data_IF_152728853935
#
_entry.id   IF_152728853935
#
_cell.length_a   1.000
_cell.length_b   1.000
_cell.length_c   1.000
_cell.angle_alpha   90.00
_cell.angle_beta   90.00
_cell.angle_gamma   90.00
#
_symmetry.space_group_name_H-M   'P 1'
#
loop_
_entity.id
_entity.type
_entity.pdbx_description
1 polymer ?
#
# COMPACT_ATOMS: atom_id res chain seq x y z
N UNK A 1 6.69 4.69 -23.23
CA UNK A 1 7.38 4.12 -22.52
C UNK A 1 6.55 4.00 -21.29
N UNK A 2 6.48 2.76 -20.35
CA UNK A 2 5.52 2.71 -18.82
C UNK A 2 6.83 2.23 -17.74
N UNK A 3 6.83 2.97 -16.89
CA UNK A 3 8.15 3.08 -15.90
C UNK A 3 7.00 2.51 -14.31
N UNK A 4 7.76 1.52 -14.16
CA UNK A 4 7.29 1.39 -12.45
C UNK A 4 8.48 1.70 -11.56
N UNK A 5 7.62 2.38 -10.67
CA UNK A 5 8.58 3.05 -9.60
C UNK A 5 7.93 2.16 -7.61
N UNK A 6 9.26 1.62 -7.69
CA UNK A 6 9.01 0.73 -6.15
C UNK A 6 9.56 2.14 -5.48
N UNK A 7 8.69 2.51 -3.89
CA UNK A 7 9.36 3.61 -3.36
C UNK A 7 8.81 2.94 -1.83
N UNK A 8 9.52 3.85 -0.68
CA UNK A 8 8.62 3.56 1.03
C UNK A 8 7.99 5.05 0.98
N UNK A 9 7.18 4.97 1.62
CA UNK A 9 6.77 6.63 2.81
C UNK A 9 6.95 6.08 4.06
N UNK A 10 7.02 7.26 4.57
CA UNK A 10 7.60 7.10 6.17
C UNK A 10 7.63 8.55 7.29
N UNK A 11 7.57 8.26 7.97
CA UNK A 11 8.08 9.88 9.00
C UNK A 11 6.52 10.43 8.87
N UNK A 12 6.51 11.60 8.90
CA UNK A 12 5.11 12.99 8.61
C UNK A 12 4.51 12.61 7.30
N UNK A 13 5.09 11.78 6.12
CA UNK A 13 4.30 11.57 4.91
C UNK A 13 3.17 10.82 5.20
N UNK A 14 3.17 9.87 6.37
CA UNK A 14 2.09 8.43 6.84
C UNK A 14 0.87 9.55 6.65
N UNK A 15 0.39 10.31 6.97
CA UNK A 15 -0.67 11.72 7.50
C UNK A 15 -0.94 12.21 5.52
N UNK A 16 -0.50 11.66 4.27
CA UNK A 16 -0.51 12.32 3.21
C UNK A 16 -1.12 11.28 2.65
N UNK A 17 -2.47 11.59 2.02
CA UNK A 17 -3.56 10.84 1.40
C UNK A 17 -3.18 10.20 -0.33
N UNK A 18 -4.34 9.85 -0.18
CA UNK A 18 -4.06 8.96 -1.43
C UNK A 18 -3.64 10.47 -2.81
N UNK A 19 -4.83 11.45 -2.65
CA UNK A 19 -5.06 12.31 -3.96
C UNK A 19 -3.48 13.07 -3.41
N UNK A 20 -2.89 13.81 -2.79
CA UNK A 20 -2.09 14.15 -2.23
C UNK A 20 -0.75 13.71 -2.88
N UNK A 21 -0.62 12.33 -2.21
CA UNK A 21 0.76 11.35 -2.64
C UNK A 21 0.78 11.70 -4.70
N UNK A 22 -0.34 11.20 -5.32
CA UNK A 22 -0.69 11.65 -6.32
C UNK A 22 0.04 12.74 -7.37
N UNK A 23 -0.60 13.81 -6.39
CA UNK A 23 -0.05 15.52 -6.84
C UNK A 23 1.54 15.22 -6.23
N UNK A 24 1.89 15.05 -4.96
CA UNK A 24 3.26 15.22 -4.93
C UNK A 24 4.45 14.58 -6.07
N UNK A 25 3.55 12.82 -6.79
CA UNK A 25 4.38 12.43 -7.65
C UNK A 25 4.41 13.06 -8.79
N UNK A 26 3.35 13.79 -9.11
CA UNK A 26 3.47 14.45 -10.42
C UNK A 26 4.33 16.20 -10.81
N UNK A 27 4.65 16.48 -9.44
CA UNK A 27 5.38 17.39 -9.03
C UNK A 27 6.88 17.15 -8.86
N UNK A 28 7.06 15.89 -8.43
CA UNK A 28 8.53 15.21 -8.41
C UNK A 28 9.12 14.97 -9.62
N UNK A 29 8.07 14.20 -10.88
CA UNK A 29 8.16 14.04 -11.95
C UNK A 29 8.74 15.14 -12.94
N UNK A 30 8.10 16.62 -12.94
CA UNK A 30 8.35 17.67 -13.23
C UNK A 30 8.98 18.13 -12.78
N UNK A 31 10.22 17.77 -11.73
CA UNK A 31 11.20 18.95 -10.98
C UNK A 31 12.26 18.02 -11.36
N UNK A 32 12.18 16.71 -11.31
CA UNK A 32 13.24 15.74 -12.41
C UNK A 32 12.83 15.85 -13.77
N UNK A 33 12.19 16.83 -14.59
CA UNK A 33 12.00 17.41 -15.96
C UNK A 33 11.90 15.92 -16.78
N UNK A 34 10.92 15.01 -16.28
CA UNK A 34 10.28 13.66 -16.53
C UNK A 34 9.48 14.20 -17.78
N UNK A 35 8.91 13.42 -19.07
CA UNK A 35 8.03 13.79 -19.92
C UNK A 35 6.81 12.63 -19.71
N UNK A 36 6.17 13.62 -19.00
CA UNK A 36 5.21 12.39 -18.28
C UNK A 36 4.19 12.82 -19.14
N UNK A 37 3.33 11.88 -19.69
CA UNK A 37 1.92 11.72 -20.38
C UNK A 37 1.03 11.91 -19.56
N UNK A 38 0.23 12.47 -20.19
CA UNK A 38 -1.13 12.98 -19.75
C UNK A 38 -2.46 12.46 -20.15
N UNK A 39 -3.69 12.57 -19.84
CA UNK A 39 -5.02 11.86 -20.47
C UNK A 39 -4.99 12.59 -21.59
N UNK A 40 -6.13 12.74 -22.28
CA UNK A 40 -6.61 13.32 -23.44
C UNK A 40 -7.79 14.49 -23.01
N UNK A 41 -8.48 15.30 -22.96
CA UNK A 41 -9.55 16.22 -22.47
C UNK A 41 -9.20 17.17 -22.16
N UNK A 42 -10.56 17.88 -21.52
CA UNK A 42 -10.37 19.21 -21.13
C UNK A 42 -9.41 19.38 -19.96
N UNK A 43 -9.35 18.45 -19.34
CA UNK A 43 -8.67 18.46 -18.07
C UNK A 43 -7.22 17.25 -17.92
N UNK A 44 -6.68 17.57 -18.79
CA UNK A 44 -5.76 16.57 -18.55
C UNK A 44 -5.17 16.16 -17.49
N UNK A 45 -5.09 14.84 -17.07
CA UNK A 45 -4.83 14.29 -16.00
C UNK A 45 -2.78 13.47 -16.14
N UNK A 46 -2.15 13.81 -15.29
CA UNK A 46 -1.07 12.68 -15.53
C UNK A 46 -1.19 11.18 -15.36
N UNK A 47 -0.65 10.28 -16.16
CA UNK A 47 -0.95 9.16 -16.48
C UNK A 47 0.21 8.43 -14.94
N UNK A 48 -0.03 8.71 -13.74
CA UNK A 48 0.30 7.89 -12.68
C UNK A 48 -0.55 6.93 -12.14
N UNK A 49 -0.49 5.84 -11.78
CA UNK A 49 -1.20 4.85 -11.19
C UNK A 49 -0.28 4.01 -9.93
N UNK A 50 -1.12 4.41 -8.84
CA UNK A 50 -1.24 3.77 -7.70
C UNK A 50 -1.35 2.18 -7.54
N UNK A 51 -0.42 1.36 -7.24
CA UNK A 51 -0.93 -0.02 -6.71
C UNK A 51 -1.62 -0.54 -5.95
N UNK A 52 -1.95 0.35 -4.88
CA UNK A 52 -3.14 0.23 -3.50
C UNK A 52 -2.83 1.22 -3.07
N UNK A 53 -4.11 2.12 -2.24
CA UNK A 53 -3.99 2.96 -1.66
C UNK A 53 -4.05 2.59 -0.34
N UNK A 54 -3.04 3.53 0.55
CA UNK A 54 -2.54 3.44 1.63
C UNK A 54 -3.47 4.79 2.25
N UNK A 55 -3.88 3.58 3.78
CA UNK A 55 -4.73 4.51 4.72
C UNK A 55 -3.89 5.66 5.23
N UNK A 56 -4.34 7.04 5.88
CA UNK A 56 -4.03 7.86 6.82
C UNK A 56 -3.02 7.00 8.01
N UNK A 57 -2.22 7.40 8.32
CA UNK A 57 -1.34 6.86 9.73
C UNK A 57 -0.08 6.33 9.35
N UNK A 58 -1.05 4.85 8.19
CA UNK A 58 0.14 4.60 7.96
C UNK A 58 1.40 4.50 7.14
N UNK A 59 2.55 3.64 7.38
CA UNK A 59 4.02 3.86 6.55
C UNK A 59 3.90 2.75 5.95
N UNK A 60 4.56 2.65 4.73
CA UNK A 60 5.23 1.62 4.00
C UNK A 60 6.81 1.20 3.58
N UNK A 61 7.08 0.36 3.59
CA UNK A 61 8.36 -0.32 2.87
C UNK A 61 8.35 -0.42 1.41
N UNK A 62 6.85 -0.69 0.69
CA UNK A 62 6.99 -1.01 -0.75
C UNK A 62 5.78 -0.71 -1.29
N UNK A 63 5.84 0.58 -1.45
CA UNK A 63 4.57 1.38 -2.50
C UNK A 63 5.03 1.46 -3.85
N UNK A 64 4.58 1.07 -4.63
CA UNK A 64 4.07 0.87 -6.09
C UNK A 64 3.58 1.56 -6.99
N UNK A 65 3.88 2.50 -8.00
CA UNK A 65 3.01 3.46 -9.06
C UNK A 65 4.62 3.08 -10.27
N UNK A 66 2.69 2.44 -11.47
CA UNK A 66 3.23 2.96 -12.94
C UNK A 66 3.50 4.60 -13.16
N UNK A 67 4.61 4.74 -13.73
CA UNK A 67 4.05 6.41 -14.68
C UNK A 67 4.41 6.11 -16.16
N UNK A 68 3.39 6.69 -16.92
CA UNK A 68 3.86 7.03 -18.53
C UNK A 68 4.14 8.15 -18.55
N UNK A 69 4.94 8.25 -19.73
CA UNK A 69 5.97 9.03 -20.23
C UNK A 69 5.67 8.81 -21.88
N UNK A 70 6.06 10.31 -22.53
CA UNK A 70 5.90 10.42 -24.03
C UNK A 70 7.04 9.53 -24.33
N UNK A 71 8.04 9.38 -23.90
CA UNK A 71 9.48 9.40 -24.86
C UNK A 71 9.80 8.39 -24.02
N UNK A 72 11.06 7.45 -24.54
CA UNK A 72 11.62 6.95 -23.54
C UNK A 72 12.66 7.55 -23.44
N UNK A 73 13.47 7.07 -21.65
CA UNK A 73 14.26 7.89 -21.01
C UNK A 73 14.82 6.88 -20.48
N UNK A 74 16.44 7.01 -20.54
CA UNK A 74 17.27 5.90 -19.18
C UNK A 74 17.25 5.87 -18.33
N UNK A 75 17.15 4.57 -17.65
CA UNK A 75 16.76 4.35 -16.04
C UNK A 75 17.77 4.33 -15.15
N UNK A 76 19.02 4.36 -15.70
CA UNK A 76 20.40 4.44 -14.65
C UNK A 76 20.43 5.36 -13.78
N UNK A 77 19.92 7.03 -13.94
CA UNK A 77 19.78 7.60 -12.69
C UNK A 77 18.44 8.40 -12.72
N UNK A 78 17.50 7.25 -13.13
CA UNK A 78 16.03 7.96 -12.98
C UNK A 78 15.96 8.12 -10.88
N UNK A 79 16.20 7.15 -10.71
CA UNK A 79 16.08 6.68 -8.94
C UNK A 79 16.47 8.10 -8.23
N UNK A 80 17.65 8.27 -9.19
CA UNK A 80 18.63 9.44 -8.01
C UNK A 80 17.95 11.19 -8.43
N UNK A 81 17.65 11.32 -9.79
CA UNK A 81 17.03 12.57 -10.15
C UNK A 81 15.21 12.51 -9.84
N UNK A 82 14.92 11.54 -9.35
CA UNK A 82 13.72 11.37 -8.47
C UNK A 82 13.97 11.59 -7.28
N UNK A 83 14.44 11.16 -6.84
CA UNK A 83 14.60 11.26 -5.05
C UNK A 83 15.26 12.97 -4.84
N UNK A 84 16.28 13.40 -6.00
CA UNK A 84 16.43 14.99 -5.59
C UNK A 84 15.61 15.82 -5.55
N UNK A 85 14.26 15.07 -6.15
CA UNK A 85 13.01 16.13 -6.30
C UNK A 85 11.85 15.18 -5.48
N UNK A 86 12.08 14.59 -4.50
CA UNK A 86 10.98 14.01 -3.24
C UNK A 86 11.61 14.21 -1.70
N UNK A 87 10.29 14.96 -1.08
CA UNK A 87 11.09 14.96 0.52
C UNK A 87 11.80 13.54 1.14
N UNK A 88 12.27 13.54 1.85
CA UNK A 88 12.98 12.96 2.39
C UNK A 88 12.58 11.74 3.32
N UNK A 89 10.97 11.73 3.53
CA UNK A 89 10.39 10.61 4.04
C UNK A 89 9.90 9.52 3.13
N UNK A 90 10.13 9.87 1.60
CA UNK A 90 9.64 9.37 0.65
C UNK A 90 11.33 8.54 -0.26
N UNK A 91 11.28 7.47 -0.41
CA UNK A 91 12.51 6.82 -0.75
C UNK A 91 12.24 6.09 -1.91
N UNK A 92 12.93 6.44 -3.28
CA UNK A 92 12.47 5.78 -4.44
C UNK A 92 13.83 4.13 -4.25
N UNK A 93 13.46 3.27 -4.18
CA UNK A 93 14.12 1.85 -4.18
C UNK A 93 14.31 1.18 -5.47
N UNK A 94 13.95 1.22 -6.44
CA UNK A 94 13.57 1.13 -7.32
C UNK A 94 13.10 1.40 -9.17
N UNK A 95 13.57 1.61 -9.98
CA UNK A 95 13.04 2.15 -11.08
C UNK A 95 12.92 1.02 -12.02
N UNK A 96 12.10 0.51 -12.97
CA UNK A 96 12.09 -0.16 -14.09
C UNK A 96 11.23 -0.46 -14.95
N UNK A 97 11.55 -0.45 -15.99
CA UNK A 97 10.36 -0.57 -17.59
C UNK A 97 9.42 -1.69 -17.26
N UNK A 98 8.34 -1.22 -17.73
CA UNK A 98 6.90 -2.31 -17.76
C UNK A 98 6.85 -2.12 -19.43
N UNK A 99 6.20 -3.33 -19.86
CA UNK A 99 5.37 -3.09 -20.78
C UNK A 99 3.96 -2.10 -21.01
N UNK A 100 3.82 -1.73 -21.86
CA UNK A 100 3.23 -0.94 -22.15
C UNK A 100 1.67 -1.53 -22.12
N UNK A 101 1.65 -3.09 -22.54
CA UNK A 101 0.45 -3.86 -22.46
C UNK A 101 -0.03 -4.60 -21.47
N UNK A 102 0.70 -4.34 -20.42
CA UNK A 102 0.76 -5.15 -19.29
C UNK A 102 -0.05 -4.68 -18.27
N UNK A 103 -0.62 -5.12 -17.75
CA UNK A 103 -2.46 -4.94 -17.17
C UNK A 103 -2.18 -3.78 -16.26
N UNK A 104 -3.14 -3.24 -15.95
CA UNK A 104 -2.95 -2.15 -15.11
C UNK A 104 -2.54 -2.46 -13.55
N UNK A 105 -1.34 -1.80 -13.33
CA UNK A 105 -1.17 -2.11 -11.61
C UNK A 105 -1.76 -2.46 -10.65
N UNK A 106 -2.96 -2.14 -10.47
CA UNK A 106 -4.07 -2.13 -9.45
C UNK A 106 -5.29 -3.35 -9.70
N UNK A 107 -5.11 -4.01 -10.55
CA UNK A 107 -5.49 -4.99 -10.74
C UNK A 107 -5.00 -6.29 -10.58
N UNK A 108 -3.24 -6.11 -10.47
CA UNK A 108 -2.69 -7.24 -10.30
C UNK A 108 -2.11 -7.43 -9.11
N UNK A 109 -2.29 -6.47 -7.72
CA UNK A 109 -2.77 -6.64 -6.27
C UNK A 109 -3.61 -7.90 -5.95
N UNK A 110 -3.38 -8.26 -5.25
CA UNK A 110 -3.82 -9.80 -4.42
C UNK A 110 -4.17 -9.60 -3.15
N UNK A 111 -2.82 -9.05 -2.31
CA UNK A 111 -2.45 -8.87 -0.61
C UNK A 111 -1.69 -8.11 -0.43
N UNK A 112 -1.37 -7.72 0.48
CA UNK A 112 -0.97 -6.91 1.36
C UNK A 112 -0.45 -7.13 2.53
N UNK A 113 0.69 -7.20 3.27
CA UNK A 113 1.48 -7.55 4.56
C UNK A 113 1.58 -6.15 5.02
N UNK A 114 1.21 -6.60 6.34
CA UNK A 114 1.52 -5.68 7.39
C UNK A 114 2.24 -5.64 8.74
N UNK A 115 3.00 -5.07 9.04
CA UNK A 115 3.63 -4.96 10.47
C UNK A 115 2.44 -4.29 11.37
N UNK A 116 1.82 -4.79 13.13
CA UNK A 116 1.43 -3.72 13.42
C UNK A 116 2.09 -3.32 15.19
N UNK A 117 2.63 -2.84 15.36
CA UNK A 117 3.48 -2.30 16.60
C UNK A 117 2.46 -1.97 17.85
N UNK A 118 2.51 -2.83 18.52
CA UNK A 118 1.53 -2.61 20.03
C UNK A 118 2.44 -0.81 20.91
N UNK A 119 2.22 0.12 21.18
CA UNK A 119 2.63 1.32 21.59
C UNK A 119 2.35 0.60 23.13
N UNK A 120 1.18 -0.39 23.41
CA UNK A 120 1.20 -0.62 24.79
C UNK A 120 1.78 -2.32 25.28
N UNK A 121 1.78 -2.49 25.94
CA UNK A 121 1.88 -3.98 26.57
C UNK A 121 0.56 -4.21 26.42
N UNK A 122 0.11 -4.99 26.09
CA UNK A 122 -1.17 -5.87 25.70
C UNK A 122 -0.66 -7.23 26.38
N UNK A 123 -1.22 -8.18 27.26
CA UNK A 123 -0.89 -9.42 27.81
C UNK A 123 -1.02 -10.20 26.69
N UNK A 124 0.57 -10.42 26.69
CA UNK A 124 0.49 -11.57 25.26
C UNK A 124 -0.35 -13.36 25.04
N UNK A 125 -0.86 -13.81 26.27
CA UNK A 125 -1.59 -14.80 26.19
C UNK A 125 -3.17 -14.56 26.00
N UNK A 126 -3.70 -13.21 26.32
CA UNK A 126 -5.15 -12.91 25.62
C UNK A 126 -5.57 -12.19 24.48
N UNK A 127 -3.91 -11.99 24.14
CA UNK A 127 -3.62 -11.53 22.43
C UNK A 127 -3.88 -12.95 21.76
N UNK A 128 -3.05 -13.77 22.45
CA UNK A 128 -2.76 -14.98 21.27
C UNK A 128 -4.30 -15.57 21.02
N UNK A 129 -5.06 -15.80 22.25
CA UNK A 129 -6.47 -15.91 22.44
C UNK A 129 -7.00 -15.53 21.17
N UNK A 130 -7.55 -14.30 21.39
CA UNK A 130 -7.91 -13.22 20.20
C UNK A 130 -7.77 -13.82 18.90
N UNK A 131 -6.17 -13.69 18.51
CA UNK A 131 -5.94 -14.23 17.32
C UNK A 131 -6.37 -15.21 16.98
N UNK A 132 -6.36 -16.76 17.90
CA UNK A 132 -6.81 -18.32 17.45
C UNK A 132 -8.10 -17.77 16.92
N UNK A 133 -9.07 -17.26 17.98
CA UNK A 133 -10.91 -17.10 17.95
C UNK A 133 -10.80 -16.44 16.53
N UNK A 134 -9.87 -15.56 15.87
CA UNK A 134 -10.41 -14.92 14.90
C UNK A 134 -9.77 -15.80 13.23
N UNK A 135 -9.17 -16.23 13.36
CA UNK A 135 -8.32 -17.15 12.51
C UNK A 135 -9.42 -18.75 12.51
N UNK A 136 -10.00 -19.28 13.53
CA UNK A 136 -10.97 -19.81 13.18
C UNK A 136 -12.60 -19.97 13.06
N UNK A 137 -12.29 -18.25 13.19
CA UNK A 137 -13.99 -17.87 13.30
C UNK A 137 -14.39 -18.34 11.37
N UNK A 138 -15.40 -19.14 11.47
CA UNK A 138 -15.90 -19.18 9.76
C UNK A 138 -16.47 -17.57 9.51
N UNK A 139 -17.02 -16.65 9.58
CA UNK A 139 -17.77 -15.36 9.23
C UNK A 139 -16.79 -14.46 10.37
N UNK A 140 -16.90 -13.14 10.16
CA UNK A 140 -16.83 -12.19 11.06
C UNK A 140 -17.45 -10.93 10.37
N UNK A 141 -18.88 -10.72 10.62
CA UNK A 141 -20.19 -9.66 10.22
C UNK A 141 -19.30 -8.36 10.30
N UNK A 142 -19.04 -7.41 9.56
CA UNK A 142 -18.67 -6.20 9.68
C UNK A 142 -19.74 -5.77 8.81
N UNK A 143 -19.87 -3.85 8.88
CA UNK A 143 -20.79 -2.81 8.26
C UNK A 143 -19.72 -1.64 7.75
N UNK A 144 -19.73 -1.38 6.65
CA UNK A 144 -18.70 -0.24 6.01
C UNK A 144 -19.71 0.49 5.35
N UNK A 145 -19.75 1.82 5.34
CA UNK A 145 -20.58 2.99 4.59
C UNK A 145 -21.94 2.50 4.22
N UNK A 146 -22.66 1.57 5.34
CA UNK A 146 -23.95 0.94 5.18
C UNK A 146 -23.99 -0.36 4.42
N UNK A 147 -22.96 -0.68 4.49
CA UNK A 147 -23.01 -2.32 3.78
C UNK A 147 -22.22 -2.79 4.33
N UNK A 148 -23.54 -4.28 4.63
CA UNK A 148 -22.52 -5.31 5.59
C UNK A 148 -21.46 -6.12 4.45
N UNK A 149 -20.79 -6.66 5.01
CA UNK A 149 -19.85 -7.86 4.73
C UNK A 149 -18.96 -8.63 5.57
N UNK A 150 -18.60 -9.87 4.94
CA UNK A 150 -17.69 -10.87 5.97
C UNK A 150 -16.23 -9.94 6.06
N UNK A 151 -15.70 -9.86 6.79
CA UNK A 151 -14.40 -9.44 6.83
C UNK A 151 -13.33 -10.70 7.27
N UNK A 152 -14.00 -12.01 7.74
CA UNK A 152 -12.98 -13.35 8.16
C UNK A 152 -12.21 -14.08 6.48
N UNK A 153 -13.00 -13.97 5.30
CA UNK A 153 -12.68 -14.53 3.82
C UNK A 153 -11.18 -13.14 3.38
N UNK A 154 -11.22 -12.25 4.22
CA UNK A 154 -10.11 -11.07 3.87
C UNK A 154 -9.12 -10.98 4.41
N UNK A 155 -8.71 -12.10 5.85
CA UNK A 155 -7.96 -12.33 6.92
C UNK A 155 -7.05 -13.74 5.98
N UNK A 156 -5.82 -13.64 4.65
CA UNK A 156 -5.46 -14.89 4.75
C UNK A 156 -4.53 -15.53 5.74
N UNK A 157 -4.10 -14.12 6.57
CA UNK A 157 -3.08 -14.74 7.73
C UNK A 157 -2.76 -13.41 9.25
N UNK A 158 -3.13 -13.86 10.35
CA UNK A 158 -3.00 -13.24 11.16
C UNK A 158 -2.30 -13.78 12.48
N UNK A 159 -1.34 -13.66 12.94
CA UNK A 159 -0.30 -13.97 13.91
C UNK A 159 0.91 -12.82 14.37
N UNK A 160 1.22 -13.25 15.66
CA UNK A 160 2.03 -12.66 16.86
C UNK A 160 3.18 -12.95 16.84
N UNK A 161 4.20 -12.06 16.18
CA UNK A 161 5.43 -12.44 15.53
C UNK A 161 6.44 -11.95 16.41
N UNK A 162 6.42 -10.69 18.00
CA UNK A 162 6.64 -10.66 19.19
C UNK A 162 5.65 -10.31 20.30
N UNK A 163 6.22 -10.23 21.14
CA UNK A 163 5.20 -9.75 22.08
C UNK A 163 4.41 -8.37 22.26
N UNK A 164 5.24 -7.33 20.83
CA UNK A 164 4.13 -6.16 20.67
C UNK A 164 4.28 -6.02 19.49
N UNK A 165 4.31 -7.29 18.49
CA UNK A 165 4.16 -7.19 16.96
C UNK A 165 2.90 -8.07 16.23
N UNK A 166 2.08 -7.46 15.47
CA UNK A 166 1.14 -8.56 15.38
C UNK A 166 1.79 -8.32 13.64
N UNK A 167 1.34 -9.43 12.91
CA UNK A 167 1.90 -9.55 11.30
C UNK A 167 0.03 -9.92 11.10
N UNK A 168 0.14 -9.50 9.44
CA UNK A 168 -1.09 -9.52 9.15
C UNK A 168 -0.74 -9.88 7.40
N UNK A 169 -1.39 -10.81 7.07
CA UNK A 169 -1.64 -10.75 5.35
C UNK A 169 -3.01 -10.74 5.03
N UNK A 170 -3.54 -9.69 4.46
CA UNK A 170 -5.20 -9.15 4.15
C UNK A 170 -4.98 -9.29 2.55
N UNK A 171 -6.22 -9.55 2.12
CA UNK A 171 -6.44 -9.22 0.60
C UNK A 171 -6.18 -7.56 0.61
N UNK A 172 -6.11 -7.18 -0.73
CA UNK A 172 -6.31 -5.54 -1.39
C UNK A 172 -6.51 -5.52 -2.67
N UNK A 173 -7.55 -6.78 -3.05
CA UNK A 173 -8.20 -6.38 -4.46
C UNK A 173 -8.45 -5.30 -4.70
N UNK A 174 -9.60 -5.16 -5.83
CA UNK A 174 -10.39 -3.61 -5.99
C UNK A 174 -11.43 -3.87 -4.88
N UNK A 175 -12.21 -5.09 -5.20
CA UNK A 175 -13.16 -4.99 -4.67
C UNK A 175 -13.46 -6.39 -3.73
N UNK A 176 -12.22 -6.16 -2.86
CA UNK A 176 -12.00 -7.49 -2.26
C UNK A 176 -10.75 -6.92 -0.72
N UNK A 177 -10.85 -5.68 -0.29
CA UNK A 177 -9.95 -5.57 0.93
C UNK A 177 -10.25 -5.35 1.91
N UNK A 178 -9.30 -6.02 2.59
CA UNK A 178 -9.14 -6.06 4.18
C UNK A 178 -8.28 -4.72 4.65
N UNK A 179 -8.88 -4.94 5.93
CA UNK A 179 -7.98 -3.18 6.78
C UNK A 179 -7.81 -3.80 7.76
N UNK A 180 -6.11 -3.16 8.37
CA UNK A 180 -5.69 -3.68 9.42
C UNK A 180 -6.63 -3.20 11.16
N UNK A 181 -7.15 -1.87 10.65
CA UNK A 181 -8.08 -1.14 11.77
C UNK A 181 -9.43 -1.90 12.29
N UNK A 182 -9.74 -2.56 11.22
CA UNK A 182 -10.84 -3.48 10.83
C UNK A 182 -10.83 -4.68 12.14
N UNK A 183 -9.16 -5.26 11.31
CA UNK A 183 -9.27 -6.81 12.46
C UNK A 183 -8.40 -6.53 13.49
N UNK A 184 -7.82 -4.94 13.71
CA UNK A 184 -7.74 -4.87 15.16
C UNK A 184 -8.50 -4.49 16.22
N UNK A 185 -9.78 -4.07 15.63
CA UNK A 185 -11.29 -4.09 16.18
C UNK A 185 -11.82 -5.48 16.90
N UNK A 186 -11.73 -6.36 15.67
CA UNK A 186 -12.96 -7.51 15.99
C UNK A 186 -11.39 -8.11 17.13
N UNK A 187 -9.55 -8.11 17.17
CA UNK A 187 -8.84 -8.17 18.46
C UNK A 187 -9.14 -7.70 19.57
N UNK A 188 -9.91 -6.42 19.54
CA UNK A 188 -10.25 -5.30 20.80
C UNK A 188 -8.54 -4.62 20.88
N UNK A 189 -8.27 -4.34 20.19
CA UNK A 189 -7.03 -3.31 20.14
C UNK A 189 -7.52 -1.76 19.21
N UNK A 190 -7.12 -0.71 20.60
CA UNK A 190 -7.22 0.60 19.64
C UNK A 190 -6.29 0.98 18.21
N UNK A 191 -6.78 1.34 17.46
CA UNK A 191 -5.99 1.96 16.86
C UNK A 191 -5.23 3.10 17.15
N UNK A 192 -5.48 3.52 17.62
CA UNK A 192 -4.45 5.24 18.38
C UNK A 192 -3.06 4.63 18.94
N UNK A 193 -3.38 3.30 19.57
CA UNK A 193 -2.18 2.45 20.49
C UNK A 193 -1.61 1.58 19.32
N UNK A 194 -1.31 1.94 18.30
CA UNK A 194 -0.96 1.32 17.65
C UNK A 194 0.46 2.25 16.22
N UNK A 195 1.43 1.53 15.48
CA UNK A 195 1.83 1.67 14.72
C UNK A 195 2.37 0.89 13.31
N UNK A 196 1.06 1.31 12.22
CA UNK A 196 0.85 0.24 11.05
C UNK A 196 1.98 0.74 9.87
N UNK A 197 2.60 -0.54 9.45
CA UNK A 197 3.37 -0.44 8.61
C UNK A 197 3.12 -1.50 7.65
N UNK A 198 3.03 -0.89 5.89
CA UNK A 198 2.73 -1.93 5.03
C UNK A 198 3.90 -2.53 4.72
N UNK A 199 4.30 -3.58 4.96
CA UNK A 199 5.77 -4.49 4.60
C UNK A 199 5.88 -4.97 3.24
N UNK A 200 4.83 -5.25 2.82
CA UNK A 200 4.99 -6.03 1.50
C UNK A 200 3.60 -5.93 0.83
N UNK A 201 3.62 -5.62 -0.63
CA UNK A 201 2.61 -6.23 -1.40
C UNK A 201 2.56 -7.19 -2.32
N UNK A 202 1.67 -8.02 -2.41
CA UNK A 202 1.20 -9.76 -3.15
C UNK A 202 0.83 -9.11 -4.22
N UNK A 203 1.67 -9.98 -5.45
CA UNK A 203 0.60 -10.06 -6.88
C UNK A 203 0.01 -11.55 -7.10
N UNK A 204 -0.98 -11.03 -8.34
CA UNK A 204 -1.45 -12.33 -8.46
C UNK A 204 0.02 -13.22 -9.09
N UNK A 205 -0.09 -14.41 -9.58
CA UNK A 205 1.17 -15.84 -10.22
C UNK A 205 1.27 -15.12 -11.60
N UNK A 206 0.20 -14.42 -12.21
CA UNK A 206 -0.27 -14.12 -13.66
C UNK A 206 0.88 -12.93 -14.13
N UNK A 207 1.25 -12.21 -13.18
CA UNK A 207 1.53 -10.87 -12.94
C UNK A 207 3.19 -10.94 -12.62
N UNK A 208 3.56 -12.04 -12.46
CA UNK A 208 5.03 -12.42 -11.87
C UNK A 208 6.09 -13.08 -12.94
N UNK A 209 5.59 -13.08 -14.67
CA UNK A 209 6.46 -13.11 -15.61
C UNK A 209 6.67 -12.56 -16.54
#
# INVERSE_FOLDING_TARGET
MRVRITFSKQGALRYTGHLDLHRLWERAARRADLPLAYSQGFHPQPKINLAAALPLGFSSRCEMMDMKLETDISLDDLPVRLQASLPHDIQVLKAEQVDDNAPALQTQVDSAEYEVTLTESVTGSDLKRKIAFVMESTSLPRERRGKSYDLRPLIRELKLTSETTIFMRLLARENATGRPEEVLDVVGIEFEGTRIERSRLLFTAESLQ
#
